data_IF_657436445313
#
_entry.id   IF_657436445313
#
_cell.length_a   1.000
_cell.length_b   1.000
_cell.length_c   1.000
_cell.angle_alpha   90.00
_cell.angle_beta   90.00
_cell.angle_gamma   90.00
#
_symmetry.space_group_name_H-M   'P 1'
#
loop_
_entity.id
_entity.type
_entity.pdbx_description
1 polymer ?
#
# COMPACT_ATOMS: atom_id res chain seq x y z
N UNK A 1 23.52 62.03 -28.86
CA UNK A 1 23.60 60.84 -29.71
C UNK A 1 22.50 59.51 -29.76
N UNK A 2 22.13 59.35 -30.40
CA UNK A 2 20.85 58.54 -31.04
C UNK A 2 21.41 57.26 -30.91
N UNK A 3 20.52 56.32 -29.89
CA UNK A 3 20.79 55.31 -30.20
C UNK A 3 20.33 54.30 -30.96
N UNK A 4 21.75 53.39 -31.77
CA UNK A 4 20.87 52.36 -32.97
C UNK A 4 19.82 51.53 -32.50
N UNK A 5 18.96 51.39 -33.54
CA UNK A 5 17.74 50.55 -33.07
C UNK A 5 17.95 49.27 -34.08
N UNK A 6 18.27 47.79 -33.58
CA UNK A 6 18.36 46.68 -34.25
C UNK A 6 17.03 46.59 -34.70
N UNK A 7 16.67 46.63 -35.91
CA UNK A 7 15.33 45.90 -36.17
C UNK A 7 15.75 44.42 -35.92
N UNK A 8 15.63 44.01 -35.12
CA UNK A 8 15.05 41.70 -35.10
C UNK A 8 13.56 41.64 -36.10
N UNK A 9 13.77 40.88 -36.69
CA UNK A 9 12.36 40.50 -37.65
C UNK A 9 11.95 39.87 -37.16
N UNK A 10 10.52 40.24 -36.89
CA UNK A 10 9.34 38.90 -36.60
C UNK A 10 9.20 38.01 -37.58
N UNK A 11 10.20 36.78 -37.01
CA UNK A 11 9.23 35.56 -37.57
C UNK A 11 8.50 35.26 -37.46
N UNK A 12 7.05 35.20 -38.29
CA UNK A 12 5.98 34.96 -38.03
C UNK A 12 5.91 33.02 -37.77
N UNK A 13 5.40 33.13 -36.52
CA UNK A 13 4.85 31.40 -36.79
C UNK A 13 4.21 30.56 -38.02
N UNK A 14 4.54 29.20 -38.50
CA UNK A 14 4.01 28.55 -38.88
C UNK A 14 2.85 28.40 -38.83
N UNK A 15 1.84 28.76 -39.53
CA UNK A 15 0.86 28.51 -39.82
C UNK A 15 0.41 27.13 -39.55
N UNK A 16 -0.60 26.54 -38.82
CA UNK A 16 -0.45 25.08 -38.66
C UNK A 16 -1.18 24.53 -40.09
N UNK A 17 -0.50 23.01 -40.02
CA UNK A 17 -1.34 22.38 -41.51
C UNK A 17 -2.64 22.21 -41.68
N UNK A 18 -3.84 22.72 -42.48
CA UNK A 18 -5.27 22.63 -42.15
C UNK A 18 -5.73 21.23 -42.00
N UNK A 19 -4.95 20.54 -41.88
CA UNK A 19 -5.18 18.62 -41.59
C UNK A 19 -4.81 18.77 -40.01
N UNK A 20 -4.21 19.76 -39.39
CA UNK A 20 -4.10 19.72 -37.73
C UNK A 20 -5.39 20.59 -37.15
N UNK A 21 -5.68 22.26 -38.12
CA UNK A 21 -6.76 22.85 -37.29
C UNK A 21 -8.10 21.84 -38.00
N UNK A 22 -8.17 21.29 -38.65
CA UNK A 22 -9.81 20.21 -39.04
C UNK A 22 -9.93 19.09 -38.23
N UNK A 23 -8.27 18.51 -37.75
CA UNK A 23 -7.95 17.59 -36.43
C UNK A 23 -9.09 18.20 -34.94
N UNK A 24 -8.22 19.39 -34.92
CA UNK A 24 -8.81 20.26 -33.54
C UNK A 24 -9.73 20.56 -33.51
N UNK A 25 -10.52 20.82 -35.00
CA UNK A 25 -12.48 21.06 -34.79
C UNK A 25 -12.98 19.89 -34.85
N UNK A 26 -12.57 18.92 -35.17
CA UNK A 26 -13.07 17.47 -34.94
C UNK A 26 -13.04 16.99 -33.42
N UNK A 27 -12.17 17.13 -32.87
CA UNK A 27 -11.42 16.67 -31.44
C UNK A 27 -12.56 17.52 -30.28
N UNK A 28 -12.80 19.09 -30.92
CA UNK A 28 -13.79 19.95 -30.41
C UNK A 28 -15.29 20.08 -30.74
N UNK A 29 -15.38 19.55 -31.47
CA UNK A 29 -16.57 18.54 -31.77
C UNK A 29 -17.00 17.41 -31.13
N UNK A 30 -16.10 16.81 -31.25
CA UNK A 30 -15.90 15.29 -30.22
C UNK A 30 -16.53 15.39 -28.71
N UNK A 31 -15.74 16.16 -28.49
CA UNK A 31 -15.49 16.81 -26.99
C UNK A 31 -16.74 17.34 -27.02
N UNK A 32 -17.69 18.36 -27.43
CA UNK A 32 -19.05 18.62 -26.76
C UNK A 32 -19.77 17.97 -27.69
N UNK A 33 -20.12 16.92 -28.48
CA UNK A 33 -20.90 15.71 -28.21
C UNK A 33 -20.50 15.13 -27.26
N UNK A 34 -19.47 14.43 -26.34
CA UNK A 34 -19.12 13.91 -25.54
C UNK A 34 -20.21 14.54 -24.15
N UNK A 35 -19.48 15.88 -24.31
CA UNK A 35 -20.29 16.40 -22.88
C UNK A 35 -21.39 16.66 -22.45
N UNK A 36 -22.28 17.21 -24.16
CA UNK A 36 -23.59 17.19 -24.30
C UNK A 36 -24.39 15.25 -23.95
N UNK A 37 -23.48 14.70 -24.14
CA UNK A 37 -24.18 12.96 -24.00
C UNK A 37 -23.71 12.69 -22.33
N UNK A 38 -23.21 13.32 -21.67
CA UNK A 38 -23.19 13.63 -20.13
C UNK A 38 -24.08 14.83 -19.24
N UNK A 39 -24.36 15.63 -19.87
CA UNK A 39 -25.53 16.41 -19.13
C UNK A 39 -26.67 15.24 -19.63
N UNK A 40 -27.30 15.08 -17.77
CA UNK A 40 -28.09 14.36 -17.50
C UNK A 40 -29.32 14.61 -18.38
N UNK A 41 -29.72 14.40 -19.36
CA UNK A 41 -30.81 14.31 -19.94
C UNK A 41 -31.64 12.67 -19.92
N UNK A 42 -32.78 13.08 -18.71
CA UNK A 42 -33.97 12.40 -18.45
C UNK A 42 -34.64 12.28 -19.37
N UNK A 43 -34.32 11.53 -20.52
CA UNK A 43 -35.47 11.46 -21.29
C UNK A 43 -35.66 9.64 -21.19
N UNK A 44 -36.85 9.49 -20.89
CA UNK A 44 -37.22 8.33 -20.64
C UNK A 44 -36.46 7.51 -21.71
N UNK A 45 -35.66 6.29 -21.79
CA UNK A 45 -35.47 5.01 -23.00
C UNK A 45 -37.05 4.83 -23.57
N UNK A 46 -37.26 4.99 -24.81
CA UNK A 46 -38.78 4.82 -25.35
C UNK A 46 -38.22 3.79 -25.60
N UNK A 47 -37.20 3.04 -26.20
CA UNK A 47 -36.79 1.78 -26.89
C UNK A 47 -35.99 1.13 -26.23
N UNK A 48 -35.94 0.42 -25.25
CA UNK A 48 -35.48 -0.25 -24.41
C UNK A 48 -34.77 -1.69 -25.61
N UNK A 49 -35.46 -2.21 -26.50
CA UNK A 49 -35.02 -2.54 -27.36
C UNK A 49 -33.77 -2.26 -27.68
N UNK A 50 -33.79 -1.10 -28.95
CA UNK A 50 -32.52 -0.32 -29.20
C UNK A 50 -31.78 -0.68 -28.31
N UNK A 51 -31.80 0.27 -27.17
CA UNK A 51 -31.13 0.21 -26.29
C UNK A 51 -29.92 -1.29 -25.83
N UNK A 52 -30.87 -2.28 -25.50
CA UNK A 52 -30.39 -3.52 -25.63
C UNK A 52 -29.44 -3.88 -26.37
N UNK A 53 -29.99 -3.55 -27.47
CA UNK A 53 -29.30 -4.25 -28.75
C UNK A 53 -27.60 -3.55 -29.02
N UNK A 54 -27.71 -2.27 -28.97
CA UNK A 54 -26.85 -1.28 -28.67
C UNK A 54 -25.71 -1.96 -27.47
N UNK A 55 -26.26 -1.93 -26.44
CA UNK A 55 -25.50 -2.66 -25.24
C UNK A 55 -24.45 -3.90 -25.90
N UNK A 56 -25.85 -4.62 -26.39
CA UNK A 56 -25.04 -6.06 -26.92
C UNK A 56 -24.19 -6.32 -28.22
N UNK A 57 -24.58 -5.08 -28.42
CA UNK A 57 -23.20 -5.01 -29.98
C UNK A 57 -21.92 -4.57 -29.47
N UNK A 58 -21.53 -3.25 -28.95
CA UNK A 58 -20.97 -3.00 -27.76
C UNK A 58 -20.02 -4.19 -27.03
N UNK A 59 -20.77 -4.59 -26.03
CA UNK A 59 -20.71 -5.66 -25.04
C UNK A 59 -18.99 -6.27 -25.42
N UNK A 60 -19.08 -7.06 -26.74
CA UNK A 60 -17.89 -7.44 -27.25
C UNK A 60 -16.51 -6.86 -27.18
N UNK A 61 -16.61 -5.27 -27.80
CA UNK A 61 -15.45 -4.35 -27.75
C UNK A 61 -14.93 -3.93 -26.37
N UNK A 62 -16.02 -4.00 -25.31
CA UNK A 62 -15.72 -3.71 -23.83
C UNK A 62 -14.83 -4.78 -23.45
N UNK A 63 -15.85 -6.57 -23.90
CA UNK A 63 -15.18 -7.41 -23.27
C UNK A 63 -13.55 -7.28 -23.47
N UNK A 64 -13.63 -7.25 -24.92
CA UNK A 64 -11.97 -7.19 -25.95
C UNK A 64 -11.00 -6.05 -24.70
N UNK A 65 -11.45 -5.01 -24.89
CA UNK A 65 -10.89 -3.84 -23.97
C UNK A 65 -10.52 -4.24 -22.62
N UNK A 66 -11.30 -4.64 -21.88
CA UNK A 66 -10.77 -5.43 -20.77
C UNK A 66 -10.11 -6.34 -20.78
N UNK A 67 -9.72 -7.74 -21.88
CA UNK A 67 -9.21 -8.32 -21.84
C UNK A 67 -7.55 -7.56 -21.86
N UNK A 68 -7.57 -7.25 -22.96
CA UNK A 68 -6.41 -6.13 -23.39
C UNK A 68 -5.62 -5.31 -22.49
N UNK A 69 -6.22 -4.18 -21.38
CA UNK A 69 -6.03 -4.11 -20.10
C UNK A 69 -5.48 -5.40 -19.31
N UNK A 70 -6.07 -6.22 -19.09
CA UNK A 70 -5.24 -7.11 -18.28
C UNK A 70 -4.28 -7.91 -19.07
N UNK A 71 -4.14 -7.90 -20.28
CA UNK A 71 -3.08 -8.73 -20.93
C UNK A 71 -1.72 -7.54 -20.17
N UNK A 72 -2.28 -6.27 -20.41
CA UNK A 72 -1.49 -5.03 -20.36
C UNK A 72 -0.69 -4.77 -19.38
N UNK A 73 -1.48 -5.38 -18.32
CA UNK A 73 -1.12 -5.05 -17.11
C UNK A 73 -0.41 -5.93 -16.03
N UNK A 74 0.58 -6.07 -16.06
CA UNK A 74 1.88 -6.65 -15.91
C UNK A 74 1.47 -7.31 -13.90
N UNK A 75 0.98 -6.39 -12.94
CA UNK A 75 0.49 -6.47 -11.81
C UNK A 75 -0.80 -7.41 -12.05
N UNK A 76 -2.01 -7.06 -12.71
CA UNK A 76 -2.96 -8.13 -12.88
C UNK A 76 -2.97 -9.47 -13.15
N UNK A 77 -2.16 -9.92 -14.36
CA UNK A 77 -1.03 -11.10 -14.67
C UNK A 77 -0.51 -11.69 -13.31
N UNK A 78 0.45 -10.95 -12.49
CA UNK A 78 0.84 -11.36 -11.31
C UNK A 78 0.04 -11.90 -10.29
N UNK A 79 -0.82 -11.15 -10.42
CA UNK A 79 -2.23 -11.52 -9.16
C UNK A 79 -2.68 -12.48 -9.44
N UNK A 80 -3.57 -12.35 -10.65
CA UNK A 80 -4.27 -13.85 -11.91
C UNK A 80 -3.48 -15.37 -11.34
N UNK A 81 -2.09 -14.94 -11.59
CA UNK A 81 -0.68 -16.29 -11.60
C UNK A 81 -1.00 -16.53 -10.12
N UNK A 82 -0.65 -15.09 -9.07
CA UNK A 82 -0.83 -15.75 -7.71
C UNK A 82 -1.56 -16.37 -7.11
N UNK A 83 -2.89 -16.01 -7.87
CA UNK A 83 -4.45 -16.78 -7.30
C UNK A 83 -4.48 -17.98 -7.90
N UNK A 84 -4.01 -18.26 -9.14
CA UNK A 84 -3.76 -19.74 -9.37
C UNK A 84 -3.06 -20.60 -9.12
N UNK A 85 -1.83 -20.05 -8.05
CA UNK A 85 -0.72 -20.62 -7.53
C UNK A 85 -1.25 -21.55 -6.01
N UNK A 86 -1.92 -20.19 -5.25
CA UNK A 86 -2.46 -20.37 -4.02
C UNK A 86 -3.97 -21.28 -4.15
N UNK A 87 -4.14 -21.46 -5.45
CA UNK A 87 -5.64 -22.55 -5.30
C UNK A 87 -4.71 -23.80 -5.87
N UNK A 88 -3.79 -23.95 -6.60
CA UNK A 88 -3.15 -25.42 -6.66
C UNK A 88 -2.81 -25.91 -5.76
N UNK A 89 -1.82 -24.88 -4.82
CA UNK A 89 -1.34 -25.53 -3.19
C UNK A 89 -2.18 -25.55 -2.61
N UNK A 90 -3.83 -25.04 -2.25
CA UNK A 90 -4.65 -25.70 -1.66
C UNK A 90 -5.05 -26.78 -1.85
N UNK A 91 -5.28 -27.59 -3.58
CA UNK A 91 -5.22 -28.82 -3.75
C UNK A 91 -4.15 -29.50 -3.86
N UNK A 92 -3.24 -29.19 -3.94
CA UNK A 92 -1.81 -30.19 -3.09
C UNK A 92 -2.02 -30.40 -1.92
N UNK A 93 -2.51 -29.44 -0.87
CA UNK A 93 -2.39 -29.91 0.60
C UNK A 93 -3.56 -30.62 0.64
N UNK A 94 -4.45 -30.13 -0.01
CA UNK A 94 -5.74 -31.63 0.47
C UNK A 94 -5.30 -32.74 -0.10
N UNK A 95 -4.64 -33.41 -1.33
CA UNK A 95 -4.17 -34.39 -2.39
C UNK A 95 -3.13 -34.88 -1.36
N UNK A 96 -2.15 -34.05 -0.38
CA UNK A 96 -1.35 -34.59 0.38
C UNK A 96 -1.92 -35.21 1.25
N UNK A 97 -2.53 -34.57 2.38
CA UNK A 97 -3.68 -34.64 3.16
C UNK A 97 -4.30 -36.04 3.01
N UNK A 98 -4.90 -36.35 2.00
CA UNK A 98 -5.72 -37.86 1.50
C UNK A 98 -4.53 -38.79 1.74
N UNK A 99 -3.40 -38.68 0.95
CA UNK A 99 -2.08 -39.90 0.87
C UNK A 99 -1.90 -40.11 1.67
N UNK A 100 -1.26 -39.45 3.18
CA UNK A 100 -1.10 -39.09 4.28
C UNK A 100 -1.89 -40.21 5.04
N UNK A 101 -3.35 -39.63 5.23
CA UNK A 101 -4.40 -40.97 5.71
C UNK A 101 -4.46 -42.54 5.14
N UNK A 102 -4.20 -42.17 3.50
CA UNK A 102 -4.14 -42.99 3.01
C UNK A 102 -2.93 -44.29 3.69
N UNK A 103 -1.94 -43.12 3.66
CA UNK A 103 -0.87 -43.97 3.75
C UNK A 103 -0.66 -44.92 5.27
N UNK A 104 -1.50 -43.98 6.70
CA UNK A 104 -1.80 -44.28 7.63
C UNK A 104 -2.90 -45.26 7.80
N UNK A 105 -3.42 -45.73 6.62
CA UNK A 105 -4.82 -46.94 6.50
C UNK A 105 -4.08 -48.28 6.19
N UNK A 106 -2.71 -48.03 5.59
CA UNK A 106 -2.35 -49.40 4.81
C UNK A 106 -0.67 -49.54 5.65
N UNK A 107 -0.82 -48.67 6.27
CA UNK A 107 0.72 -48.88 6.69
C UNK A 107 1.12 -50.81 7.61
N UNK A 108 -0.02 -50.91 7.94
CA UNK A 108 0.19 -53.25 8.31
C UNK A 108 -0.09 -53.67 6.56
N UNK A 109 0.19 -53.39 5.61
CA UNK A 109 0.25 -54.49 4.23
C UNK A 109 1.23 -53.95 3.50
N UNK A 110 2.34 -53.08 3.37
CA UNK A 110 2.92 -52.26 2.77
C UNK A 110 4.54 -52.21 3.49
N UNK A 111 5.56 -52.32 2.44
CA UNK A 111 6.81 -52.60 2.47
C UNK A 111 7.53 -51.73 3.05
N UNK A 112 7.68 -51.51 4.41
CA UNK A 112 8.05 -49.98 5.22
C UNK A 112 9.41 -49.17 4.33
N UNK A 113 10.03 -50.19 3.39
CA UNK A 113 10.99 -49.30 3.21
C UNK A 113 10.65 -48.34 1.65
N UNK A 114 9.37 -48.42 0.91
CA UNK A 114 8.33 -47.52 -0.17
C UNK A 114 7.77 -46.44 0.90
N UNK A 115 7.00 -46.78 2.54
CA UNK A 115 6.46 -45.50 2.74
C UNK A 115 7.50 -44.42 3.39
N UNK A 116 8.89 -44.86 3.47
CA UNK A 116 10.29 -44.29 4.22
C UNK A 116 10.21 -43.27 3.35
N UNK A 117 10.02 -43.95 1.74
CA UNK A 117 10.65 -43.26 0.57
C UNK A 117 9.58 -41.94 0.51
N UNK A 118 8.30 -42.33 0.37
CA UNK A 118 7.24 -41.32 0.17
C UNK A 118 7.31 -40.29 1.51
N UNK A 119 7.47 -40.63 2.16
CA UNK A 119 7.46 -39.70 3.22
C UNK A 119 8.63 -38.48 3.55
N UNK A 120 9.56 -39.16 3.17
CA UNK A 120 10.92 -38.48 2.56
C UNK A 120 10.70 -37.20 1.40
N UNK A 121 9.89 -38.26 0.65
CA UNK A 121 9.54 -37.27 -0.78
C UNK A 121 8.56 -36.05 0.03
N UNK A 122 7.02 -36.08 0.70
CA UNK A 122 6.19 -35.18 1.27
C UNK A 122 6.90 -34.51 2.03
N UNK A 123 7.98 -34.87 3.29
CA UNK A 123 8.89 -33.76 3.95
C UNK A 123 9.33 -32.50 2.68
N UNK A 124 10.27 -33.26 1.66
CA UNK A 124 10.84 -32.53 1.03
C UNK A 124 9.69 -31.46 -0.08
N UNK A 125 8.87 -31.40 -0.78
CA UNK A 125 7.66 -31.25 -0.84
C UNK A 125 7.19 -30.16 0.35
N UNK A 126 7.10 -30.14 1.58
CA UNK A 126 6.64 -29.02 2.65
C UNK A 126 7.52 -27.88 3.03
N UNK A 127 8.60 -28.85 2.27
CA UNK A 127 10.19 -27.33 2.54
C UNK A 127 10.17 -26.70 1.77
N UNK A 128 10.17 -27.52 0.28
CA UNK A 128 9.71 -26.27 -1.11
C UNK A 128 8.86 -25.47 -0.64
N UNK A 129 7.53 -25.76 0.17
CA UNK A 129 6.35 -25.12 -0.20
C UNK A 129 6.58 -23.90 1.04
N UNK A 130 7.50 -23.94 2.49
CA UNK A 130 7.85 -23.08 2.97
C UNK A 130 9.25 -22.35 2.71
N UNK A 131 9.63 -22.47 1.18
CA UNK A 131 9.90 -21.46 0.53
C UNK A 131 9.98 -20.32 -0.09
N UNK A 132 8.22 -20.46 -0.30
CA UNK A 132 7.59 -19.94 -1.31
C UNK A 132 6.48 -19.26 -0.29
N UNK A 133 6.38 -19.49 0.84
CA UNK A 133 5.20 -18.81 1.67
C UNK A 133 6.52 -17.82 2.46
N UNK A 134 6.81 -16.67 2.53
CA UNK A 134 7.14 -15.79 3.11
C UNK A 134 6.75 -16.02 4.73
N UNK A 135 7.61 -16.36 5.81
CA UNK A 135 7.37 -16.71 7.26
C UNK A 135 6.41 -15.84 7.76
N UNK A 136 5.07 -16.68 7.40
CA UNK A 136 4.03 -16.33 8.55
C UNK A 136 3.86 -17.56 9.75
N UNK A 137 4.37 -17.91 11.31
CA UNK A 137 4.41 -18.92 11.64
C UNK A 137 3.35 -20.12 11.54
N UNK A 138 4.26 -21.49 11.24
CA UNK A 138 3.51 -22.72 11.24
C UNK A 138 4.51 -23.72 12.88
N UNK A 139 4.61 -22.57 13.62
CA UNK A 139 4.91 -23.13 14.92
C UNK A 139 3.75 -22.83 15.92
N UNK A 140 2.24 -23.74 15.83
CA UNK A 140 1.80 -24.31 16.72
C UNK A 140 0.63 -25.37 16.28
N UNK A 141 1.17 -26.63 15.90
CA UNK A 141 0.53 -27.93 15.55
C UNK A 141 0.94 -28.89 16.03
N UNK A 142 1.13 -28.61 17.25
CA UNK A 142 1.13 -30.48 18.01
C UNK A 142 -0.34 -30.93 18.12
N UNK A 143 0.18 -32.23 18.05
CA UNK A 143 -1.16 -32.96 17.47
C UNK A 143 -2.51 -32.57 18.61
N UNK A 144 -3.52 -32.31 18.77
CA UNK A 144 -4.29 -32.22 19.78
C UNK A 144 -4.99 -33.16 19.85
N UNK A 145 -4.05 -34.02 21.28
CA UNK A 145 -4.91 -34.90 22.08
C UNK A 145 -6.42 -34.91 22.30
N UNK A 146 -7.10 -35.40 22.05
CA UNK A 146 -8.93 -35.44 22.66
C UNK A 146 -9.16 -34.96 23.96
N UNK A 147 -9.12 -33.58 23.93
CA UNK A 147 -9.39 -32.65 25.05
C UNK A 147 -11.06 -32.41 25.06
N UNK A 148 -11.80 -32.62 25.89
CA UNK A 148 -13.32 -32.28 25.96
C UNK A 148 -13.21 -31.00 26.61
N UNK A 149 -12.75 -29.98 26.30
CA UNK A 149 -13.10 -28.79 26.55
C UNK A 149 -13.11 -27.51 25.54
N UNK A 150 -13.78 -27.47 24.42
CA UNK A 150 -14.64 -25.82 24.12
C UNK A 150 -14.51 -24.86 24.87
N UNK A 151 -13.66 -23.96 24.96
CA UNK A 151 -12.71 -22.72 25.47
C UNK A 151 -14.14 -22.08 24.07
N UNK A 152 -15.43 -21.77 24.30
CA UNK A 152 -15.98 -21.19 23.09
C UNK A 152 -14.71 -20.07 22.98
N UNK A 153 -14.21 -19.55 21.67
CA UNK A 153 -13.81 -18.91 21.25
C UNK A 153 -14.38 -17.20 21.32
N UNK A 154 -14.30 -16.35 21.81
CA UNK A 154 -14.58 -15.40 22.34
C UNK A 154 -14.84 -14.62 20.57
N UNK A 155 -16.01 -13.77 20.58
CA UNK A 155 -16.01 -13.32 19.23
C UNK A 155 -15.39 -11.97 18.84
N UNK A 156 -14.41 -11.28 18.09
CA UNK A 156 -14.01 -10.10 18.18
C UNK A 156 -14.68 -9.20 18.43
N UNK A 157 -15.66 -8.83 18.16
CA UNK A 157 -17.00 -7.64 18.10
C UNK A 157 -16.78 -7.64 19.62
N UNK A 158 -16.83 -8.51 20.74
CA UNK A 158 -16.79 -8.72 22.45
C UNK A 158 -15.61 -8.34 23.04
N UNK A 159 -14.59 -8.33 22.09
CA UNK A 159 -13.22 -8.23 22.70
C UNK A 159 -12.93 -6.52 23.00
N UNK A 160 -11.94 -6.08 23.97
CA UNK A 160 -11.83 -4.52 24.13
C UNK A 160 -11.30 -4.26 22.83
N UNK A 161 -11.06 -2.64 21.98
CA UNK A 161 -11.01 -1.85 21.09
C UNK A 161 -9.31 -2.49 20.57
N UNK A 162 -8.44 -2.65 21.27
CA UNK A 162 -7.15 -2.91 20.66
C UNK A 162 -7.21 -4.21 20.31
N UNK A 163 -7.37 -4.91 21.57
CA UNK A 163 -7.82 -6.61 21.24
C UNK A 163 -8.45 -7.32 20.02
N UNK A 164 -8.81 -5.93 19.65
CA UNK A 164 -9.62 -6.35 18.14
C UNK A 164 -8.51 -6.05 17.06
N UNK A 165 -8.29 -5.06 17.27
CA UNK A 165 -6.77 -4.87 15.89
C UNK A 165 -5.82 -6.10 16.12
N UNK A 166 -5.40 -6.20 17.48
CA UNK A 166 -4.28 -7.06 17.66
C UNK A 166 -4.83 -8.37 17.18
N UNK A 167 -6.01 -8.51 17.41
CA UNK A 167 -6.55 -10.24 16.76
C UNK A 167 -6.71 -10.42 15.05
N UNK A 168 -6.71 -9.15 14.40
CA UNK A 168 -6.52 -9.01 12.78
C UNK A 168 -5.45 -8.69 12.09
N UNK A 169 -4.80 -7.85 13.02
CA UNK A 169 -3.00 -7.34 12.30
C UNK A 169 -1.95 -8.26 12.82
N UNK A 170 -2.11 -8.77 14.02
CA UNK A 170 -0.84 -9.55 14.99
C UNK A 170 0.26 -8.12 15.45
N UNK A 171 1.68 -8.29 15.17
CA UNK A 171 2.16 -7.57 15.46
C UNK A 171 2.66 -6.37 14.52
N UNK A 172 1.43 -6.52 13.33
CA UNK A 172 1.50 -5.48 12.15
C UNK A 172 0.19 -4.35 13.40
N UNK A 173 -0.52 -4.33 14.16
CA UNK A 173 -1.08 -2.85 14.78
C UNK A 173 0.11 -3.25 15.82
N UNK A 174 0.32 -1.50 15.71
CA UNK A 174 1.42 -1.23 16.92
C UNK A 174 0.52 0.22 18.15
N UNK A 175 0.19 -0.68 19.09
CA UNK A 175 -0.90 -0.64 20.00
C UNK A 175 0.36 0.97 20.66
N UNK A 176 -0.67 1.67 20.78
CA UNK A 176 -0.27 3.45 21.67
C UNK A 176 0.78 3.11 22.51
N UNK A 177 0.85 1.80 23.68
CA UNK A 177 1.49 1.57 24.89
C UNK A 177 2.79 0.75 23.71
N UNK A 178 3.14 0.08 22.92
CA UNK A 178 3.93 -0.39 22.34
C UNK A 178 4.93 1.13 21.36
N UNK A 179 4.16 1.67 20.83
CA UNK A 179 4.18 3.30 20.18
C UNK A 179 4.96 3.77 21.12
N UNK A 180 4.51 4.21 22.07
CA UNK A 180 5.19 5.17 23.41
C UNK A 180 6.90 4.72 24.04
N UNK A 181 6.88 3.56 24.02
CA UNK A 181 8.12 2.52 24.13
C UNK A 181 9.12 2.96 22.88
N UNK A 182 8.65 3.06 21.86
CA UNK A 182 9.77 2.78 20.99
C UNK A 182 9.81 3.91 20.15
N UNK A 183 9.12 4.91 20.61
CA UNK A 183 9.04 6.50 20.56
C UNK A 183 9.89 7.30 21.71
N UNK A 184 10.17 6.22 22.99
CA UNK A 184 10.37 6.91 23.97
C UNK A 184 9.52 8.01 24.66
N UNK A 185 8.18 8.25 24.67
CA UNK A 185 7.41 9.47 24.91
C UNK A 185 6.47 9.02 25.84
N UNK A 186 5.71 9.30 26.78
CA UNK A 186 4.84 9.34 27.68
C UNK A 186 3.31 9.84 26.85
N UNK A 187 2.55 9.29 26.30
CA UNK A 187 1.28 10.21 25.73
C UNK A 187 0.83 10.93 26.74
N UNK A 188 0.25 11.97 27.10
CA UNK A 188 -0.47 12.37 27.85
C UNK A 188 -1.95 12.06 27.90
N UNK A 189 -2.78 11.71 28.68
CA UNK A 189 -4.53 11.21 29.02
C UNK A 189 -5.16 11.94 28.14
N UNK A 190 -5.01 13.19 27.76
CA UNK A 190 -5.67 14.09 27.02
C UNK A 190 -5.68 13.52 25.46
N UNK A 191 -4.47 13.30 24.92
CA UNK A 191 -3.78 12.74 23.71
C UNK A 191 -4.13 11.55 23.68
N UNK A 192 -3.95 10.41 24.55
CA UNK A 192 -4.38 8.82 24.58
C UNK A 192 -5.72 9.14 24.37
N UNK A 193 -7.23 9.63 24.97
CA UNK A 193 -8.46 9.84 24.78
C UNK A 193 -8.52 10.15 23.62
N UNK A 194 -8.07 11.25 22.68
CA UNK A 194 -7.92 11.58 21.10
C UNK A 194 -7.62 10.16 20.22
N UNK A 195 -6.79 9.64 20.65
CA UNK A 195 -5.98 8.39 19.83
C UNK A 195 -6.89 7.20 19.93
N UNK A 196 -7.44 7.17 21.20
CA UNK A 196 -8.52 5.83 21.42
C UNK A 196 -10.41 6.39 20.69
N UNK A 197 -10.41 7.39 20.66
CA UNK A 197 -11.52 8.17 19.59
C UNK A 197 -11.42 7.66 18.45
N UNK A 198 -10.14 8.15 17.79
CA UNK A 198 -9.90 7.88 16.87
C UNK A 198 -9.57 6.41 16.27
N UNK A 199 -9.50 5.86 17.36
CA UNK A 199 -8.94 4.34 16.85
C UNK A 199 -10.62 3.62 16.41
N UNK A 200 -11.36 4.04 17.57
CA UNK A 200 -12.62 3.39 17.89
C UNK A 200 -13.55 4.25 16.16
N UNK A 201 -13.48 5.02 16.03
CA UNK A 201 -13.66 5.76 14.38
C UNK A 201 -12.96 4.66 13.41
N UNK A 202 -11.85 4.53 13.01
CA UNK A 202 -11.19 3.36 12.27
C UNK A 202 -11.72 2.42 12.24
N UNK A 203 -12.48 1.90 14.02
CA UNK A 203 -13.23 0.21 13.93
C UNK A 203 -14.54 0.09 13.23
N UNK A 204 -15.18 1.17 13.74
CA UNK A 204 -16.76 1.59 13.08
C UNK A 204 -16.49 1.49 11.50
N UNK A 205 -15.16 2.35 11.01
CA UNK A 205 -15.49 2.23 9.57
C UNK A 205 -14.87 0.61 8.97
N UNK A 206 -13.73 -0.04 9.77
CA UNK A 206 -13.62 -1.25 9.10
C UNK A 206 -14.75 -2.24 9.23
N UNK A 207 -15.60 -2.13 10.19
CA UNK A 207 -16.96 -2.92 10.62
C UNK A 207 -17.61 -2.82 9.81
N UNK A 208 -18.09 -1.84 9.36
CA UNK A 208 -19.33 -1.13 8.84
C UNK A 208 -18.65 -1.50 6.99
N UNK A 209 -17.77 -2.04 6.52
CA UNK A 209 -17.39 -2.21 5.02
C UNK A 209 -18.68 -3.52 5.03
N UNK A 210 -19.41 -3.48 3.78
CA UNK A 210 -20.50 -4.54 2.61
C UNK A 210 -18.97 -5.55 2.95
N UNK A 211 -18.26 -5.46 2.58
CA UNK A 211 -16.98 -6.77 2.14
C UNK A 211 -16.73 -7.28 2.66
N UNK A 212 -16.47 -6.35 4.33
CA UNK A 212 -16.03 -7.43 5.56
C UNK A 212 -17.13 -7.82 6.77
N UNK A 213 -18.33 -7.08 6.78
CA UNK A 213 -19.09 -7.15 7.70
C UNK A 213 -19.39 -8.63 8.11
N UNK A 214 -19.90 -9.47 7.21
CA UNK A 214 -19.84 -10.67 6.99
C UNK A 214 -19.25 -11.65 7.92
N UNK A 215 -17.73 -11.23 7.27
CA UNK A 215 -16.61 -11.78 8.18
C UNK A 215 -16.71 -11.30 9.62
N UNK A 216 -16.84 -10.25 9.85
CA UNK A 216 -17.19 -10.10 11.51
C UNK A 216 -18.44 -10.50 12.42
N UNK A 217 -19.03 -10.30 11.63
CA UNK A 217 -20.70 -11.25 12.61
C UNK A 217 -20.41 -13.09 12.56
N UNK A 218 -20.01 -13.55 11.63
CA UNK A 218 -19.77 -14.91 10.99
C UNK A 218 -17.91 -15.01 12.09
N UNK A 219 -17.69 -14.08 12.71
CA UNK A 219 -16.48 -14.27 13.59
C UNK A 219 -15.29 -15.09 12.64
N UNK A 220 -15.30 -14.90 11.35
CA UNK A 220 -14.23 -15.25 10.23
C UNK A 220 -12.55 -14.82 10.59
N UNK A 221 -12.15 -14.86 11.48
CA UNK A 221 -11.17 -14.00 12.18
C UNK A 221 -10.04 -14.41 10.86
N UNK A 222 -9.51 -15.80 10.12
CA UNK A 222 -8.39 -16.34 9.53
C UNK A 222 -8.69 -15.59 8.00
N UNK A 223 -10.00 -15.08 7.86
CA UNK A 223 -10.15 -14.58 6.14
C UNK A 223 -9.74 -13.27 6.77
N UNK A 224 -10.09 -12.42 7.82
CA UNK A 224 -10.05 -11.18 8.41
C UNK A 224 -8.12 -10.86 8.09
N UNK A 225 -7.95 -11.90 9.04
CA UNK A 225 -6.14 -11.62 9.05
C UNK A 225 -5.72 -11.77 7.43
N UNK A 226 -6.22 -13.24 6.54
CA UNK A 226 -5.58 -12.98 5.32
C UNK A 226 -6.15 -11.75 4.52
N UNK A 227 -7.49 -11.02 4.63
CA UNK A 227 -7.40 -9.97 3.89
C UNK A 227 -6.63 -8.85 4.49
N UNK A 228 -6.21 -8.74 5.61
CA UNK A 228 -5.46 -7.49 6.28
C UNK A 228 -3.79 -7.78 6.28
N UNK A 229 -3.67 -8.94 5.18
CA UNK A 229 -2.20 -10.04 5.43
C UNK A 229 -0.84 -8.74 5.12
N UNK A 230 -1.46 -7.64 3.74
CA UNK A 230 -0.49 -6.77 3.72
C UNK A 230 -0.45 -5.33 4.47
N UNK A 231 -1.37 -5.46 5.10
CA UNK A 231 -1.69 -3.86 5.76
C UNK A 231 -0.78 -4.19 7.40
N UNK A 232 -0.35 -2.73 7.42
CA UNK A 232 -0.39 -2.59 8.98
C UNK A 232 -0.76 -1.40 9.37
N UNK A 233 -1.40 -0.85 11.02
CA UNK A 233 -1.97 0.13 11.24
C UNK A 233 -1.50 0.49 12.29
N UNK A 234 -1.01 1.73 11.95
CA UNK A 234 0.55 2.61 12.73
C UNK A 234 -0.60 4.07 13.36
N UNK A 235 -0.06 4.28 14.49
CA UNK A 235 -0.40 5.99 14.83
C UNK A 235 0.78 6.50 14.52
N UNK A 236 0.88 7.89 13.48
CA UNK A 236 1.69 8.77 13.46
C UNK A 236 1.26 9.71 14.58
N UNK A 237 2.43 9.23 15.70
CA UNK A 237 2.54 10.82 16.91
C UNK A 237 3.13 12.06 16.13
N UNK A 238 2.40 13.14 16.63
CA UNK A 238 3.40 14.72 16.55
C UNK A 238 3.92 14.31 17.56
N UNK A 239 4.75 13.76 18.55
CA UNK A 239 5.73 13.88 19.76
C UNK A 239 6.53 12.36 19.38
N UNK A 240 7.72 12.88 19.96
CA UNK A 240 8.91 11.73 19.98
C UNK A 240 10.04 12.27 21.21
N UNK A 241 10.42 11.36 21.82
CA UNK A 241 11.32 11.69 23.02
C UNK A 241 12.38 11.90 22.05
N UNK A 242 13.41 13.14 22.65
CA UNK A 242 14.43 13.08 22.89
C UNK A 242 15.50 12.12 23.51
N UNK A 243 16.91 12.48 23.36
CA UNK A 243 17.97 11.84 24.26
C UNK A 243 17.82 11.73 25.51
N UNK A 244 16.92 12.51 26.19
CA UNK A 244 17.01 12.70 27.69
C UNK A 244 15.06 12.20 28.02
N UNK A 245 14.80 11.86 26.89
CA UNK A 245 13.21 11.16 27.31
C UNK A 245 12.58 12.39 27.36
N UNK A 246 12.91 13.39 26.82
CA UNK A 246 11.73 14.79 27.27
C UNK A 246 10.68 14.96 25.77
N UNK A 247 10.00 14.60 25.70
CA UNK A 247 9.05 14.72 24.49
C UNK A 247 9.22 16.17 23.74
N UNK A 248 9.27 15.80 22.37
CA UNK A 248 9.31 17.03 21.25
C UNK A 248 9.04 16.75 20.48
N UNK A 249 8.34 17.56 19.24
CA UNK A 249 8.00 17.75 17.92
C UNK A 249 8.54 16.12 17.29
N UNK A 250 7.95 15.66 16.89
CA UNK A 250 8.39 14.66 15.97
C UNK A 250 8.43 15.42 14.31
N UNK A 251 9.62 15.09 13.84
CA UNK A 251 10.42 15.73 12.43
C UNK A 251 11.47 14.85 11.75
N UNK A 252 11.53 14.85 10.99
CA UNK A 252 12.61 14.50 10.18
C UNK A 252 13.96 14.98 10.84
N UNK A 253 14.44 15.74 11.42
CA UNK A 253 15.25 16.07 12.23
C UNK A 253 15.16 15.73 13.39
N UNK A 254 14.64 15.46 14.63
CA UNK A 254 14.18 14.45 15.81
C UNK A 254 14.66 13.01 15.47
N UNK A 255 13.71 12.28 14.47
CA UNK A 255 13.75 11.12 13.71
C UNK A 255 15.04 10.56 13.69
N UNK A 256 15.85 11.43 12.72
CA UNK A 256 17.59 11.18 12.81
C UNK A 256 18.04 11.04 13.84
N UNK A 257 18.07 12.38 15.21
CA UNK A 257 18.24 12.21 16.34
C UNK A 257 18.33 11.07 17.05
N UNK A 258 17.22 10.27 17.21
CA UNK A 258 16.78 9.37 18.02
C UNK A 258 16.91 7.88 17.30
N UNK A 259 16.81 8.09 16.00
CA UNK A 259 17.12 6.91 15.21
C UNK A 259 17.94 6.78 14.34
N UNK A 260 19.39 7.17 14.88
CA UNK A 260 20.84 7.63 13.53
C UNK A 260 20.95 6.47 12.78
N UNK A 261 21.10 5.40 13.81
CA UNK A 261 21.58 3.76 12.67
C UNK A 261 20.26 3.92 11.99
N UNK A 262 19.35 4.20 11.61
CA UNK A 262 18.45 3.87 10.79
C UNK A 262 19.15 4.77 9.18
N UNK A 263 20.18 5.49 9.50
CA UNK A 263 20.28 6.45 8.60
C UNK A 263 21.58 6.21 8.06
N UNK A 264 22.13 6.58 6.68
CA UNK A 264 23.42 6.52 6.33
C UNK A 264 24.18 7.62 7.45
N UNK A 265 25.64 6.72 7.78
CA UNK A 265 26.44 7.49 8.48
C UNK A 265 26.97 8.61 7.69
N UNK A 266 27.16 9.82 8.17
CA UNK A 266 27.60 11.48 7.70
C UNK A 266 26.83 12.30 8.47
N UNK A 267 27.87 13.02 9.34
CA UNK A 267 28.03 14.65 9.93
C UNK A 267 26.52 15.07 9.53
N UNK A 268 26.22 15.70 10.36
CA UNK A 268 24.68 16.74 9.91
C UNK A 268 25.10 17.86 8.53
N UNK A 269 26.33 18.54 9.14
CA UNK A 269 26.91 19.24 7.78
C UNK A 269 26.79 18.86 6.51
N UNK A 270 26.99 17.74 5.82
CA UNK A 270 26.72 16.93 4.95
C UNK A 270 25.47 16.91 4.21
N UNK A 271 24.63 17.14 4.80
CA UNK A 271 23.02 16.54 4.78
C UNK A 271 22.32 17.52 3.84
N UNK A 272 22.18 17.76 2.40
CA UNK A 272 22.02 18.89 1.43
C UNK A 272 20.28 19.30 1.94
N UNK A 273 19.70 18.04 2.77
CA UNK A 273 18.32 17.98 3.17
C UNK A 273 18.03 18.98 4.51
N UNK A 274 19.54 19.19 5.38
CA UNK A 274 19.46 19.55 6.46
C UNK A 274 18.85 21.03 6.78
N UNK A 275 19.17 21.73 5.42
CA UNK A 275 18.93 23.18 5.30
C UNK A 275 17.50 23.30 4.51
N UNK A 276 16.79 22.55 4.26
CA UNK A 276 15.38 22.32 3.81
C UNK A 276 14.45 22.79 5.02
N UNK A 277 13.16 24.03 4.66
CA UNK A 277 12.22 23.84 5.00
C UNK A 277 11.64 22.43 6.13
N UNK A 278 11.33 21.41 5.25
CA UNK A 278 10.89 20.19 5.24
C UNK A 278 11.57 19.31 6.54
N UNK A 279 12.64 19.98 6.67
CA UNK A 279 13.11 18.63 7.40
C UNK A 279 13.28 19.07 9.16
N UNK A 280 12.45 20.48 9.24
CA UNK A 280 11.93 20.77 10.87
C UNK A 280 10.76 20.48 10.32
N UNK A 281 10.03 20.56 9.82
CA UNK A 281 8.50 20.34 9.69
C UNK A 281 7.44 18.83 10.64
N UNK A 282 7.14 19.69 11.76
CA UNK A 282 6.54 18.57 12.32
C UNK A 282 5.22 17.76 11.54
N UNK A 283 5.18 16.36 12.32
CA UNK A 283 3.48 15.71 11.82
C UNK A 283 2.54 16.69 12.94
N UNK A 284 1.94 16.96 12.24
CA UNK A 284 0.85 18.59 12.68
C UNK A 284 0.02 17.66 13.95
N UNK A 285 -0.79 16.49 13.50
CA UNK A 285 -1.76 15.71 14.18
C UNK A 285 -1.47 14.30 14.33
N UNK A 286 -1.66 14.17 15.73
CA UNK A 286 -1.62 12.65 15.74
C UNK A 286 -2.83 11.55 15.17
N UNK A 287 -2.64 10.58 14.30
CA UNK A 287 -4.16 10.01 13.60
C UNK A 287 -3.78 8.39 13.15
N UNK A 288 -4.53 7.64 13.41
CA UNK A 288 -3.88 6.59 12.75
C UNK A 288 -4.03 6.32 11.22
N UNK A 289 -3.25 5.34 11.07
CA UNK A 289 -3.24 5.73 9.64
C UNK A 289 -2.86 3.37 9.02
N UNK A 290 -3.66 3.32 8.03
CA UNK A 290 -3.69 2.13 7.67
C UNK A 290 -2.73 2.01 6.40
N UNK A 291 -1.00 0.97 6.69
CA UNK A 291 -0.70 1.45 5.44
C UNK A 291 -0.22 -0.06 4.85
N UNK A 292 -0.33 0.00 3.30
CA UNK A 292 -0.23 -0.97 2.19
C UNK A 292 1.49 -1.33 1.89
N UNK A 293 1.98 -2.07 1.82
CA UNK A 293 3.35 -2.68 1.35
C UNK A 293 2.77 -2.62 -0.02
N UNK A 294 1.70 -2.25 -0.87
CA UNK A 294 1.86 -2.32 -1.81
C UNK A 294 2.70 -1.24 -3.13
N UNK A 295 3.69 -1.13 -3.53
CA UNK A 295 3.92 -0.43 -4.33
C UNK A 295 3.55 -0.17 -5.51
N UNK A 296 3.18 1.23 -5.94
CA UNK A 296 2.66 1.66 -6.40
C UNK A 296 3.15 2.25 -7.75
N UNK A 297 3.60 1.70 -8.70
CA UNK A 297 4.55 1.99 -10.25
C UNK A 297 4.22 3.31 -10.63
N UNK A 298 4.78 4.26 -10.74
CA UNK A 298 4.55 5.43 -11.28
C UNK A 298 5.29 6.31 -12.90
N UNK A 299 5.79 5.23 -13.36
CA UNK A 299 6.51 5.00 -14.39
C UNK A 299 5.69 5.43 -15.15
N UNK A 300 4.32 4.95 -15.91
CA UNK A 300 3.44 5.69 -16.30
C UNK A 300 2.59 6.75 -16.26
N UNK A 301 2.37 6.73 -14.84
CA UNK A 301 1.12 7.17 -14.50
C UNK A 301 1.80 8.19 -13.50
N UNK A 302 1.22 9.42 -13.03
CA UNK A 302 1.68 10.55 -11.61
C UNK A 302 0.89 9.51 -10.46
N UNK A 303 1.72 10.13 -9.33
CA UNK A 303 1.41 9.42 -8.03
C UNK A 303 -0.42 9.96 -7.05
N UNK A 304 -0.92 10.98 -8.07
CA UNK A 304 -2.21 11.62 -7.68
C UNK A 304 -3.09 10.54 -8.30
N UNK A 305 -2.78 10.14 -9.47
CA UNK A 305 -3.48 9.23 -10.71
C UNK A 305 -3.63 7.66 -10.26
N UNK A 306 -2.73 7.04 -9.71
CA UNK A 306 -1.95 6.15 -9.04
C UNK A 306 -3.02 5.62 -7.61
N UNK A 307 -2.81 6.75 -7.15
CA UNK A 307 -3.53 6.83 -5.77
C UNK A 307 -4.88 7.19 -5.63
N UNK A 308 -5.86 7.22 -6.60
CA UNK A 308 -7.18 7.47 -7.39
C UNK A 308 -7.28 6.15 -7.60
N UNK A 309 -6.57 5.54 -8.57
CA UNK A 309 -6.87 4.21 -9.19
C UNK A 309 -6.74 2.99 -8.12
N UNK A 310 -5.94 3.38 -6.91
CA UNK A 310 -5.62 2.22 -5.84
C UNK A 310 -7.15 2.76 -4.73
N UNK A 311 -7.21 4.05 -4.62
CA UNK A 311 -8.76 4.16 -4.07
C UNK A 311 -9.58 3.49 -4.72
N UNK A 312 -10.10 3.54 -5.61
CA UNK A 312 -11.29 3.11 -6.64
C UNK A 312 -10.97 1.16 -6.35
N UNK A 313 -10.33 0.94 -6.75
CA UNK A 313 -10.01 -0.52 -6.23
C UNK A 313 -10.44 -1.29 -5.41
N UNK A 314 -9.93 -0.58 -4.04
CA UNK A 314 -10.29 -0.51 -2.80
C UNK A 314 -11.61 -0.33 -2.31
N UNK A 315 -12.82 0.24 -3.22
CA UNK A 315 -13.56 1.23 -2.75
C UNK A 315 -13.55 1.86 -1.98
N UNK A 316 -12.49 2.59 -1.33
CA UNK A 316 -12.03 3.87 -1.10
C UNK A 316 -12.29 5.36 -1.79
N UNK A 317 -12.63 6.14 -0.80
CA UNK A 317 -12.94 7.51 -1.15
C UNK A 317 -11.52 8.26 -1.58
N UNK A 318 -11.31 9.06 -2.59
CA UNK A 318 -10.12 9.58 -3.19
C UNK A 318 -9.45 10.52 -1.86
N UNK A 319 -10.42 10.75 -0.99
CA UNK A 319 -9.62 11.62 0.31
C UNK A 319 -8.96 10.86 1.29
N UNK A 320 -9.35 9.73 1.22
CA UNK A 320 -8.66 8.54 2.38
C UNK A 320 -7.57 8.10 1.58
N UNK A 321 -6.96 8.05 0.47
CA UNK A 321 -5.46 8.02 0.47
C UNK A 321 -5.11 8.92 -0.03
N UNK A 322 -3.68 9.04 0.61
CA UNK A 322 -2.55 10.41 0.57
C UNK A 322 -1.36 9.56 0.01
N UNK A 323 -0.54 10.73 -0.61
CA UNK A 323 0.77 10.01 -0.99
C UNK A 323 1.36 10.92 0.53
N UNK A 324 1.87 10.18 1.21
CA UNK A 324 3.26 10.59 2.43
C UNK A 324 4.10 11.37 2.27
N UNK A 325 4.06 12.61 3.04
CA UNK A 325 5.10 13.26 3.81
C UNK A 325 6.59 12.63 3.92
N UNK A 326 7.64 12.90 3.29
CA UNK A 326 8.93 12.48 3.77
C UNK A 326 8.91 11.92 5.21
N UNK A 327 8.99 13.00 6.04
CA UNK A 327 8.68 12.76 7.52
C UNK A 327 7.46 11.58 7.92
N UNK A 328 6.60 11.19 7.46
CA UNK A 328 5.76 9.96 7.48
C UNK A 328 6.29 9.26 6.81
N UNK A 329 6.95 8.87 5.56
CA UNK A 329 7.59 7.57 4.84
C UNK A 329 8.60 7.38 5.89
N UNK A 330 9.23 8.10 6.20
CA UNK A 330 10.62 7.34 7.42
C UNK A 330 10.13 7.27 8.80
N UNK A 331 8.93 7.79 9.24
CA UNK A 331 8.69 7.43 10.61
C UNK A 331 7.74 5.69 10.18
N UNK A 332 6.86 5.60 9.36
CA UNK A 332 6.71 4.58 8.95
C UNK A 332 7.64 3.36 8.72
N UNK A 333 8.69 3.69 7.79
CA UNK A 333 9.59 2.37 7.66
C UNK A 333 10.29 2.00 9.31
N UNK A 334 10.75 3.00 10.10
CA UNK A 334 11.76 2.88 11.33
C UNK A 334 10.28 2.24 12.17
N UNK A 335 9.52 2.56 12.58
CA UNK A 335 8.51 1.99 13.39
C UNK A 335 8.15 0.76 13.27
N UNK A 336 7.63 0.61 12.11
CA UNK A 336 7.43 -0.65 11.46
C UNK A 336 8.20 -1.96 11.21
N UNK A 337 9.76 -1.51 10.76
CA UNK A 337 11.60 -2.54 11.07
C UNK A 337 11.25 -2.62 12.34
N UNK A 338 11.38 -1.43 13.24
CA UNK A 338 11.58 -1.83 14.70
C UNK A 338 10.03 -2.58 15.74
N UNK A 339 8.87 -2.92 15.47
CA UNK A 339 7.63 -3.11 15.35
C UNK A 339 8.18 -4.44 15.44
N UNK A 340 7.98 -5.13 14.26
CA UNK A 340 8.22 -5.80 13.22
C UNK A 340 9.90 -6.80 13.41
N UNK A 341 10.90 -6.27 13.76
CA UNK A 341 12.06 -7.08 12.91
C UNK A 341 12.14 -7.24 12.27
N UNK A 342 11.24 -6.58 11.37
CA UNK A 342 11.99 -7.14 9.83
C UNK A 342 11.18 -6.00 9.00
N UNK A 343 11.67 -6.05 7.37
CA UNK A 343 11.41 -4.94 6.69
C UNK A 343 9.65 -5.01 5.91
N UNK A 344 8.96 -4.08 6.80
CA UNK A 344 7.43 -4.17 6.24
C UNK A 344 7.20 -3.56 4.60
N UNK A 345 8.21 -3.09 4.45
CA UNK A 345 7.44 -2.03 2.99
C UNK A 345 9.25 -2.75 2.04
N UNK A 346 9.07 -3.56 1.05
CA UNK A 346 10.18 -4.24 0.46
C UNK A 346 10.95 -2.84 -0.13
N UNK A 347 12.51 -2.60 -0.84
CA UNK A 347 13.29 -2.19 -0.99
C UNK A 347 13.04 -1.37 -2.24
N UNK A 348 12.25 0.00 -2.04
CA UNK A 348 11.76 0.49 -2.99
C UNK A 348 12.02 2.21 -2.90
N UNK A 349 11.82 2.66 -4.30
CA UNK A 349 11.83 4.23 -4.17
C UNK A 349 10.94 4.88 -3.64
N UNK A 350 10.38 5.51 -3.01
CA UNK A 350 9.21 5.96 -2.47
C UNK A 350 9.34 7.53 -2.79
N UNK A 351 8.52 7.70 -3.97
CA UNK A 351 8.07 9.15 -4.01
C UNK A 351 7.38 9.67 -3.19
N UNK A 352 7.37 10.64 -2.43
CA UNK A 352 6.86 11.39 -1.11
C UNK A 352 5.88 12.52 -1.70
N UNK A 353 4.92 13.70 -1.02
CA UNK A 353 4.36 14.51 -1.32
C UNK A 353 5.15 15.54 -1.08
N UNK A 354 6.60 14.94 -0.31
CA UNK A 354 7.18 16.27 -0.29
C UNK A 354 7.71 16.97 -1.39
N UNK A 355 7.90 18.81 -1.42
CA UNK A 355 8.63 18.58 -2.61
C UNK A 355 9.44 20.28 -1.67
N UNK A 356 10.09 20.66 -2.54
CA UNK A 356 11.03 21.45 -1.83
C UNK A 356 11.86 22.63 -3.29
N UNK A 357 12.34 23.94 -2.86
CA UNK A 357 13.30 24.77 -4.08
C UNK A 357 14.36 25.08 -3.17
N UNK A 358 15.43 24.56 -3.66
CA UNK A 358 16.85 25.07 -3.09
C UNK A 358 16.45 26.58 -2.72
N UNK A 359 16.21 27.50 -3.63
CA UNK A 359 16.51 28.98 -3.78
C UNK A 359 15.02 29.18 -4.58
N UNK A 360 14.66 30.25 -4.56
CA UNK A 360 13.79 31.27 -4.80
C UNK A 360 13.55 31.18 -6.57
N UNK A 361 14.49 31.15 -7.02
CA UNK A 361 14.67 30.66 -8.96
C UNK A 361 14.56 29.44 -9.13
N UNK A 362 14.71 28.24 -8.50
CA UNK A 362 15.24 27.27 -8.86
C UNK A 362 13.92 26.09 -8.94
N UNK A 363 14.04 25.12 -10.19
CA UNK A 363 12.89 24.45 -9.88
C UNK A 363 12.38 23.58 -8.87
N UNK A 364 11.17 23.53 -8.58
CA UNK A 364 10.61 22.28 -7.47
C UNK A 364 11.07 21.03 -7.68
N UNK A 365 11.74 20.40 -6.60
CA UNK A 365 12.46 19.17 -6.37
C UNK A 365 11.45 18.52 -5.43
N UNK A 366 10.74 17.12 -6.13
CA UNK A 366 10.57 16.59 -5.64
C UNK A 366 11.25 15.19 -4.42
N UNK A 367 10.96 14.97 -3.42
CA UNK A 367 11.57 13.94 -2.29
C UNK A 367 11.58 13.01 -2.50
N UNK A 368 12.26 11.73 -2.28
CA UNK A 368 12.28 10.13 -2.42
C UNK A 368 12.90 9.48 -1.21
N UNK A 369 12.53 8.41 -0.96
CA UNK A 369 12.96 8.12 0.33
C UNK A 369 13.28 6.47 -0.52
N UNK A 370 14.07 5.74 0.17
CA UNK A 370 14.98 4.33 -0.26
C UNK A 370 15.73 3.76 0.58
N UNK A 371 15.89 2.46 0.88
CA UNK A 371 16.79 1.68 1.03
C UNK A 371 18.17 1.55 0.46
N UNK A 372 19.39 1.82 1.18
CA UNK A 372 20.35 1.46 0.28
C UNK A 372 21.59 0.76 1.60
N UNK A 373 22.27 0.08 1.33
CA UNK A 373 23.07 -0.99 2.38
C UNK A 373 22.34 -0.84 3.64
N UNK A 374 21.18 -1.28 3.91
CA UNK A 374 20.10 -1.64 4.85
C UNK A 374 19.93 -0.29 5.39
N UNK A 375 20.40 1.31 5.15
CA UNK A 375 19.79 2.08 5.72
C UNK A 375 19.12 3.31 4.79
N UNK A 376 18.30 4.06 5.56
CA UNK A 376 17.49 4.88 5.01
C UNK A 376 18.43 6.23 4.11
N UNK A 377 17.79 6.35 2.74
CA UNK A 377 18.53 7.61 2.42
C UNK A 377 17.35 8.39 1.44
N UNK A 378 17.55 9.92 1.59
CA UNK A 378 16.70 10.30 1.16
C UNK A 378 17.42 11.60 -0.17
N UNK A 379 16.65 11.07 -0.97
CA UNK A 379 17.03 12.24 -2.50
C UNK A 379 16.27 13.19 -2.57
N UNK A 380 16.65 14.39 -3.69
CA UNK A 380 15.73 15.54 -4.13
C UNK A 380 16.12 15.44 -5.47
N UNK A 381 14.82 15.51 -6.46
CA UNK A 381 15.08 15.13 -8.05
C UNK A 381 13.69 16.34 -8.98
N UNK A 382 14.29 17.33 -10.06
CA UNK A 382 13.24 17.72 -10.51
C UNK A 382 12.27 17.34 -11.18
N UNK A 383 10.84 16.72 -11.00
CA UNK A 383 10.02 15.88 -11.74
C UNK A 383 9.87 14.34 -11.31
N UNK A 384 9.19 13.79 -11.70
CA UNK A 384 9.20 12.57 -11.62
C UNK A 384 10.45 11.88 -12.54
N UNK A 385 10.95 11.31 -11.81
CA UNK A 385 11.79 10.85 -12.37
C UNK A 385 12.00 9.27 -13.80
N UNK A 386 12.68 9.69 -14.95
CA UNK A 386 12.28 8.42 -15.50
C UNK A 386 12.93 7.04 -14.98
N UNK A 387 11.66 5.88 -15.47
CA UNK A 387 12.31 4.46 -15.32
C UNK A 387 13.90 4.52 -15.91
N UNK A 388 14.52 3.57 -14.88
CA UNK A 388 15.80 3.19 -15.31
C UNK A 388 15.91 1.40 -15.75
N UNK A 389 15.79 0.77 -15.92
CA UNK A 389 16.39 -0.77 -15.83
C UNK A 389 17.09 -1.11 -14.96
N UNK A 390 18.49 0.33 -15.03
CA UNK A 390 19.24 -0.61 -13.35
C UNK A 390 18.59 -0.27 -11.81
N UNK A 391 17.19 0.92 -12.08
CA UNK A 391 16.34 0.91 -10.38
C UNK A 391 15.08 0.08 -10.67
N UNK A 392 15.27 -1.08 -11.20
CA UNK A 392 13.61 -1.37 -10.83
C UNK A 392 12.70 -0.69 -9.95
N UNK A 393 12.57 -0.43 -9.37
CA UNK A 393 11.43 -0.12 -7.95
C UNK A 393 11.36 1.80 -8.16
N UNK A 394 11.64 2.04 -9.39
CA UNK A 394 11.50 3.80 -9.30
C UNK A 394 10.87 3.98 -10.73
N UNK A 395 10.40 5.03 -10.90
CA UNK A 395 9.52 5.50 -9.44
C UNK A 395 7.75 4.95 -9.17
N UNK A 396 7.99 5.29 -7.57
CA UNK A 396 6.18 4.84 -7.60
C UNK A 396 6.32 5.38 -5.85
N UNK A 397 4.70 5.13 -5.52
CA UNK A 397 4.51 5.93 -4.25
C UNK A 397 3.90 4.35 -3.43
N UNK A 398 4.20 4.56 -1.93
CA UNK A 398 3.32 3.76 -0.82
C UNK A 398 2.27 4.40 -0.25
N UNK A 399 0.93 4.07 -0.78
CA UNK A 399 -0.31 4.68 -0.07
C UNK A 399 -0.55 4.73 1.26
N UNK A 400 -1.31 5.33 1.93
CA UNK A 400 -1.67 5.62 3.50
C UNK A 400 -3.03 5.67 3.51
N UNK A 401 -3.61 5.00 3.96
CA UNK A 401 -5.01 5.31 3.93
C UNK A 401 -5.70 5.74 5.76
N UNK A 402 -6.65 6.78 5.57
CA UNK A 402 -6.37 7.80 6.62
C UNK A 402 -7.98 7.29 6.72
N UNK A 403 -8.48 7.27 8.19
CA UNK A 403 -10.20 6.76 8.49
C UNK A 403 -10.41 8.06 8.49
N UNK A 404 -11.63 8.32 7.83
CA UNK A 404 -13.08 9.35 7.89
C UNK A 404 -12.91 9.89 9.01
N UNK A 405 -12.75 11.16 9.26
CA UNK A 405 -12.54 12.10 11.16
C UNK A 405 -14.09 12.29 11.36
#
# INVERSE_FOLDING_TARGET
MPINIIQESAEALPIPPPEVEQLKEQVLQLSNKINDLTEDYDYPIVDIVLAQTMAQAIKPYVDRLVAVNLLLNPVDRIVSKRDQIQELQLQIAEEMAVVEDLTEDIGEEVDHSILNDLQSKIASVKKDRKLFVSKVDAEDAAPEAKSNNKKKTQRIVDLPLEARFERIFGDRFVAPARLEALLGVRFSPEFNATVQESLNKAWDWLYHREELQTHFENNRIKTLQNTFTDYALLLRSPYIGNKDGVQVQCSLSTLRDRFNTFFVGGSDRGLWYANMPFYKQPIKKGHWTLLDRQYLNCTFKKPSIRLLMYARSNGLSAKMVRQKSVTEDIYDRILLELALQERFVDNCHSITGTTYQPNAKATTKQVYTYYNDDALRISGKSGIPHWRPSKPRWPGVLPSILFPV
#
